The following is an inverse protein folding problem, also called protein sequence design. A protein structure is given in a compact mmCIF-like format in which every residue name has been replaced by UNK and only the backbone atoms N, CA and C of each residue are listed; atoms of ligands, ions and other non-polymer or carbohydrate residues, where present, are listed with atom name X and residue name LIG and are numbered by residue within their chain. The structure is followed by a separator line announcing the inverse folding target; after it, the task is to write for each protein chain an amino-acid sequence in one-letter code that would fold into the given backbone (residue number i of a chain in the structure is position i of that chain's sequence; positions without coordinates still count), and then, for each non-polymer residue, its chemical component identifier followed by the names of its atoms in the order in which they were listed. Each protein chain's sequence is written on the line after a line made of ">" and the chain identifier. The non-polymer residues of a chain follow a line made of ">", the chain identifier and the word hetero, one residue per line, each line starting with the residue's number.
data_IF_003858529644
#
_entry.id   IF_003858529644
#
_cell.length_a   1.000
_cell.length_b   1.000
_cell.length_c   1.000
_cell.angle_alpha   90.00
_cell.angle_beta   90.00
_cell.angle_gamma   90.00
#
_symmetry.space_group_name_H-M   'P 1'
#
loop_
_entity.id
_entity.type
_entity.pdbx_description
1 polymer ?
#
# COMPACT_ATOMS: atom_id res chain seq x y z
N UNK A 1 -0.36 4.10 -19.10
CA UNK A 1 -0.56 4.81 -17.32
C UNK A 1 -0.44 6.21 -17.20
N UNK A 2 -1.23 6.54 -16.52
CA UNK A 2 -0.83 7.80 -16.08
C UNK A 2 -0.36 7.84 -14.83
N UNK A 3 0.72 8.22 -14.36
CA UNK A 3 2.04 8.68 -13.17
C UNK A 3 0.87 10.36 -12.54
N UNK A 4 0.42 9.98 -11.03
CA UNK A 4 0.55 11.23 -10.46
C UNK A 4 1.08 12.11 -10.74
N UNK A 5 0.39 13.30 -10.37
CA UNK A 5 1.85 14.78 -9.66
C UNK A 5 1.05 14.94 -8.22
N UNK A 6 1.86 16.18 -7.89
CA UNK A 6 1.76 16.46 -6.56
C UNK A 6 0.41 17.75 -7.22
N UNK A 7 0.08 18.14 -7.97
CA UNK A 7 -0.99 19.10 -8.56
C UNK A 7 -2.27 18.14 -8.36
N UNK A 8 -2.21 16.86 -8.92
CA UNK A 8 -3.02 16.40 -8.99
C UNK A 8 -3.86 15.74 -8.02
N UNK A 9 -2.49 15.37 -6.66
CA UNK A 9 -3.33 14.93 -5.50
C UNK A 9 -3.71 15.87 -4.83
N UNK A 10 -3.20 17.35 -4.68
CA UNK A 10 -3.32 18.46 -4.39
C UNK A 10 -4.51 19.21 -4.81
N UNK A 11 -5.29 18.48 -5.50
CA UNK A 11 -6.51 19.11 -6.71
C UNK A 11 -7.65 17.60 -5.85
N UNK A 12 -6.99 16.73 -5.11
CA UNK A 12 -7.57 15.44 -4.71
C UNK A 12 -8.62 14.36 -6.20
N UNK A 13 -7.80 15.19 -7.32
CA UNK A 13 -8.62 14.49 -8.50
C UNK A 13 -7.78 13.10 -8.56
N UNK A 14 -8.57 11.81 -8.76
CA UNK A 14 -7.74 10.88 -8.91
C UNK A 14 -8.26 10.35 -10.28
N UNK A 15 -7.39 9.60 -10.93
CA UNK A 15 -7.56 9.03 -12.23
C UNK A 15 -9.00 8.02 -12.22
N UNK A 16 -9.66 7.54 -13.05
CA UNK A 16 -10.39 6.42 -13.08
C UNK A 16 -9.74 5.36 -13.47
N UNK A 17 -10.00 4.31 -13.04
CA UNK A 17 -8.69 2.89 -13.39
C UNK A 17 -7.11 3.17 -12.54
N UNK A 18 -6.65 2.56 -13.21
CA UNK A 18 -5.00 2.19 -12.67
C UNK A 18 -4.27 3.64 -12.55
N UNK A 19 -3.60 3.58 -11.87
CA UNK A 19 -2.71 4.98 -12.08
C UNK A 19 -1.08 4.65 -11.24
N UNK A 20 -0.36 5.61 -11.36
CA UNK A 20 1.14 5.34 -10.67
C UNK A 20 1.40 5.98 -9.47
N UNK A 21 1.76 5.93 -8.41
CA UNK A 21 2.24 6.45 -7.60
C UNK A 21 3.87 6.75 -7.47
N UNK A 22 4.49 8.31 -7.62
CA UNK A 22 5.62 7.63 -7.16
C UNK A 22 6.46 7.57 -5.58
N UNK A 23 7.27 7.00 -5.91
CA UNK A 23 8.06 7.02 -4.12
C UNK A 23 7.65 7.89 -2.83
N UNK A 24 7.64 8.95 -3.08
CA UNK A 24 7.89 9.93 -2.48
C UNK A 24 6.11 9.98 -1.85
N UNK A 25 5.10 10.03 -2.70
CA UNK A 25 3.63 10.73 -2.55
C UNK A 25 2.77 9.26 -2.00
N UNK A 26 3.45 8.53 -1.03
CA UNK A 26 2.96 7.86 -0.43
C UNK A 26 3.26 7.29 1.01
N UNK A 27 2.73 6.19 1.82
CA UNK A 27 3.20 5.91 2.90
C UNK A 27 1.84 4.51 3.61
N UNK A 28 3.24 3.99 4.00
CA UNK A 28 2.38 2.55 4.59
C UNK A 28 2.11 2.75 5.76
N UNK A 29 0.86 3.05 6.35
CA UNK A 29 0.03 2.53 7.65
C UNK A 29 0.09 1.68 8.15
N UNK A 30 -0.43 0.60 7.82
CA UNK A 30 -0.55 -0.74 8.39
C UNK A 30 -0.10 -1.88 7.44
N UNK A 31 -0.28 -2.82 7.92
CA UNK A 31 0.33 -4.46 7.10
C UNK A 31 -0.85 -4.35 5.71
N UNK A 32 -1.72 -3.99 5.82
CA UNK A 32 -2.76 -3.68 4.58
C UNK A 32 -3.13 -2.71 3.93
N UNK A 33 -2.73 -1.15 4.93
CA UNK A 33 -3.43 0.19 4.49
C UNK A 33 -1.79 1.02 3.80
N UNK A 34 -2.34 1.67 3.06
CA UNK A 34 -1.40 2.98 2.41
C UNK A 34 -2.29 3.71 3.01
N UNK A 35 -1.38 5.36 2.79
CA UNK A 35 -1.88 6.96 2.81
C UNK A 35 -1.19 7.36 1.42
N UNK A 36 -2.06 7.63 0.76
CA UNK A 36 -1.50 8.76 -0.85
C UNK A 36 -1.36 9.90 0.21
N UNK A 37 -0.16 10.88 -0.14
CA UNK A 37 0.02 11.95 0.38
C UNK A 37 -0.21 13.37 -1.01
N UNK A 38 -0.86 15.13 -0.31
CA UNK A 38 -1.01 15.67 -1.14
C UNK A 38 0.52 16.45 -1.55
N UNK A 39 1.64 15.84 -1.20
CA UNK A 39 2.98 16.91 -1.34
C UNK A 39 2.86 18.16 -0.72
N UNK A 40 1.51 18.43 0.00
CA UNK A 40 1.35 19.52 0.70
C UNK A 40 1.74 19.20 2.37
N UNK A 41 2.08 20.48 3.45
CA UNK A 41 2.52 19.92 4.73
C UNK A 41 1.45 21.02 5.58
N UNK A 42 1.29 20.33 6.65
CA UNK A 42 0.06 21.35 7.52
C UNK A 42 0.81 22.33 8.28
N UNK A 43 0.37 23.04 9.05
CA UNK A 43 0.89 24.60 9.63
C UNK A 43 1.70 24.22 11.10
N UNK A 44 1.73 22.61 11.64
CA UNK A 44 2.30 22.01 12.20
C UNK A 44 3.27 20.79 11.58
N UNK A 45 3.50 20.97 10.52
CA UNK A 45 4.79 20.48 9.66
C UNK A 45 4.28 18.56 8.60
N UNK A 46 2.78 18.69 8.96
CA UNK A 46 2.60 17.07 9.05
C UNK A 46 2.11 17.07 7.65
N UNK A 47 2.68 15.76 6.89
CA UNK A 47 2.53 15.54 5.26
C UNK A 47 0.72 15.43 5.63
N UNK A 48 -0.17 16.36 4.74
CA UNK A 48 -1.37 16.07 4.55
C UNK A 48 -2.03 14.85 3.45
N UNK A 49 -2.66 14.17 3.93
CA UNK A 49 -3.20 13.23 3.55
C UNK A 49 -4.17 13.06 2.54
N UNK A 50 -4.39 12.52 1.28
CA UNK A 50 -5.67 12.77 0.17
C UNK A 50 -6.62 11.70 0.30
N UNK A 51 -5.99 10.36 0.46
CA UNK A 51 -6.81 9.21 0.36
C UNK A 51 -6.27 7.77 1.56
N UNK A 52 -6.77 7.32 2.17
CA UNK A 52 -6.14 5.97 2.55
C UNK A 52 -6.74 4.88 1.49
N UNK A 53 -5.82 3.52 1.29
CA UNK A 53 -6.16 2.59 0.07
C UNK A 53 -5.58 1.70 1.15
N UNK A 54 -6.77 0.46 0.88
CA UNK A 54 -6.90 -0.90 1.81
C UNK A 54 -6.62 -1.66 0.22
N UNK A 55 -5.85 -2.90 0.62
CA UNK A 55 -6.02 -4.01 -0.39
C UNK A 55 -7.43 -4.39 -0.02
N UNK A 56 -7.54 -4.56 -1.43
CA UNK A 56 -9.25 -5.48 -1.45
C UNK A 56 -9.22 -6.50 -1.50
N UNK A 57 -8.20 -7.93 -1.73
CA UNK A 57 -8.42 -9.17 -1.43
C UNK A 57 -7.61 -9.66 0.10
N UNK A 58 -7.21 -8.84 0.64
CA UNK A 58 -5.87 -9.31 1.78
C UNK A 58 -6.18 -8.61 3.13
N UNK A 59 -6.10 -8.74 4.00
CA UNK A 59 -5.87 -8.32 5.34
C UNK A 59 -4.87 -8.70 6.14
N UNK A 60 -4.29 -7.77 6.81
CA UNK A 60 -3.21 -7.94 7.89
C UNK A 60 -3.80 -7.96 9.42
N UNK A 61 -3.18 -9.03 9.73
CA UNK A 61 -3.47 -8.73 11.75
C UNK A 61 -3.38 -7.31 12.01
N UNK A 62 -4.14 -7.23 13.13
CA UNK A 62 -4.02 -5.73 13.65
C UNK A 62 -2.82 -5.42 13.98
N UNK A 63 -2.39 -4.20 14.08
CA UNK A 63 -1.33 -3.77 15.23
C UNK A 63 -1.36 -3.62 16.33
N UNK A 64 -0.61 -4.07 17.09
CA UNK A 64 -0.99 -3.76 18.88
C UNK A 64 -0.72 -2.33 18.62
N UNK A 65 -1.86 -1.96 19.66
CA UNK A 65 -1.43 -0.55 19.98
C UNK A 65 -0.46 0.14 20.98
N UNK A 66 0.10 1.14 20.87
CA UNK A 66 1.02 1.07 22.27
C UNK A 66 -0.33 1.29 23.46
N UNK A 67 0.42 1.12 24.18
CA UNK A 67 -0.36 1.75 25.86
C UNK A 67 1.11 2.59 26.50
N UNK A 68 0.41 3.26 26.76
CA UNK A 68 1.27 4.90 28.06
C UNK A 68 2.02 3.59 28.66
N UNK A 69 1.50 1.86 29.11
CA UNK A 69 2.46 1.27 29.89
C UNK A 69 3.61 0.46 29.00
N UNK A 70 3.41 0.84 27.94
CA UNK A 70 4.53 0.08 27.13
C UNK A 70 5.80 1.04 27.07
N UNK A 71 6.18 1.72 27.65
CA UNK A 71 7.10 3.44 27.28
C UNK A 71 8.00 3.24 28.42
N UNK A 72 8.23 2.18 29.74
CA UNK A 72 9.14 2.08 30.28
C UNK A 72 9.90 0.90 30.05
N UNK A 73 8.94 -0.21 29.46
CA UNK A 73 9.17 -0.69 28.99
C UNK A 73 10.65 -1.32 27.83
N UNK A 74 9.88 0.20 26.20
CA UNK A 74 10.52 0.04 25.17
C UNK A 74 11.76 0.82 25.43
N UNK A 75 11.90 1.14 26.47
CA UNK A 75 13.03 2.04 27.03
C UNK A 75 14.42 1.49 27.72
N UNK A 76 13.55 0.10 27.83
CA UNK A 76 14.86 -1.00 28.28
C UNK A 76 14.82 -2.14 26.69
N UNK A 77 14.28 -1.82 26.09
CA UNK A 77 14.55 -2.35 24.62
C UNK A 77 13.84 -4.08 24.74
N UNK A 78 13.23 -4.02 25.63
CA UNK A 78 11.92 -4.88 25.56
C UNK A 78 10.35 -4.73 24.99
N UNK A 79 10.35 -3.96 24.05
CA UNK A 79 8.79 -3.58 23.29
C UNK A 79 7.80 -4.57 23.30
N UNK A 80 7.21 -4.86 23.69
CA UNK A 80 6.12 -5.95 23.59
C UNK A 80 5.30 -6.25 22.16
N UNK A 81 5.53 -4.68 21.32
CA UNK A 81 5.05 -4.77 19.87
C UNK A 81 6.17 -5.70 19.17
N UNK A 82 7.45 -5.88 19.36
CA UNK A 82 8.42 -5.85 18.49
C UNK A 82 7.89 -7.41 17.72
N UNK A 83 7.09 -7.98 18.09
CA UNK A 83 6.80 -9.44 17.31
C UNK A 83 5.70 -9.73 16.93
N UNK A 84 4.78 -8.64 16.74
CA UNK A 84 3.25 -8.48 16.56
C UNK A 84 3.40 -9.09 14.97
N UNK A 85 2.35 -9.32 14.42
CA UNK A 85 2.17 -10.23 13.34
C UNK A 85 1.85 -8.82 12.46
N UNK A 86 0.69 -7.87 13.02
CA UNK A 86 0.31 -6.51 12.19
C UNK A 86 1.42 -6.13 12.14
N UNK A 87 2.82 -5.48 12.91
CA UNK A 87 3.82 -5.32 12.60
C UNK A 87 4.94 -5.85 11.71
N UNK A 88 5.08 -6.96 11.43
CA UNK A 88 5.57 -7.93 10.43
C UNK A 88 4.80 -7.74 9.42
N UNK A 89 3.97 -7.44 9.70
CA UNK A 89 2.88 -7.46 8.01
C UNK A 89 3.35 -5.82 7.05
N UNK A 90 3.72 -4.81 8.33
CA UNK A 90 3.88 -3.59 7.84
C UNK A 90 5.00 -3.22 7.73
N UNK A 91 6.10 -4.17 8.18
CA UNK A 91 7.47 -4.00 7.77
C UNK A 91 7.92 -4.41 6.34
N UNK A 92 6.98 -5.78 6.20
CA UNK A 92 7.07 -6.66 4.76
C UNK A 92 6.96 -5.26 3.74
N UNK A 93 5.63 -4.75 4.11
CA UNK A 93 5.00 -4.00 2.93
C UNK A 93 6.22 -2.83 2.87
N UNK A 94 6.42 -2.22 3.98
CA UNK A 94 7.46 -0.99 4.23
C UNK A 94 8.38 -1.36 2.96
N UNK A 95 9.53 -2.66 3.33
CA UNK A 95 10.46 -3.54 2.49
C UNK A 95 10.58 -3.33 1.14
N UNK A 96 9.13 -4.25 0.84
CA UNK A 96 8.89 -4.25 -0.85
C UNK A 96 8.36 -2.89 -1.50
N UNK A 97 8.01 -1.88 -0.76
CA UNK A 97 7.57 -0.78 -1.43
C UNK A 97 8.70 0.50 -1.59
N UNK A 98 9.63 0.64 -0.80
CA UNK A 98 10.87 1.24 -0.36
C UNK A 98 11.23 1.83 -1.67
N UNK A 99 11.42 3.13 -1.99
CA UNK A 99 11.77 3.54 -2.75
C UNK A 99 11.19 3.37 -4.21
N UNK A 100 10.71 2.48 -4.30
CA UNK A 100 10.15 2.21 -5.51
C UNK A 100 8.45 2.79 -6.00
N UNK A 101 8.05 2.90 -7.01
CA UNK A 101 6.95 3.67 -7.44
C UNK A 101 5.51 2.13 -7.40
N UNK A 102 4.26 2.80 -6.80
CA UNK A 102 3.14 1.87 -6.64
C UNK A 102 2.17 2.06 -7.35
N UNK A 103 1.94 1.11 -8.13
CA UNK A 103 0.56 0.98 -9.63
C UNK A 103 -0.78 1.16 -8.62
N UNK A 104 -1.07 1.45 -8.62
CA UNK A 104 -2.98 1.40 -7.78
C UNK A 104 -3.98 1.23 -8.73
N UNK A 105 -4.67 0.16 -8.56
CA UNK A 105 -5.86 -0.31 -9.98
C UNK A 105 -7.08 -0.19 -8.52
N UNK A 106 -8.10 0.33 -8.88
CA UNK A 106 -9.13 0.36 -8.58
C UNK A 106 -10.51 0.24 -9.16
N UNK A 107 -11.64 0.26 -8.68
CA UNK A 107 -12.80 0.18 -9.65
C UNK A 107 -13.75 1.17 -8.56
N UNK A 108 -13.30 2.15 -7.70
CA UNK A 108 -13.63 3.08 -7.31
C UNK A 108 -14.67 2.37 -6.22
N UNK A 109 -14.47 1.58 -5.43
CA UNK A 109 -15.48 1.09 -4.57
C UNK A 109 -14.44 1.28 -3.40
N UNK A 110 -14.93 1.54 -2.34
CA UNK A 110 -14.68 2.09 -1.01
C UNK A 110 -15.40 1.16 0.45
N UNK A 111 -14.77 0.83 1.54
CA UNK A 111 -15.05 0.59 2.25
C UNK A 111 -15.86 1.46 3.73
N UNK A 112 -16.74 0.95 4.63
CA UNK A 112 -17.25 1.42 5.50
C UNK A 112 -16.41 2.94 6.41
N UNK A 113 -15.34 2.63 6.00
CA UNK A 113 -14.32 3.61 6.70
C UNK A 113 -13.86 4.61 5.53
N UNK A 114 -14.34 4.56 4.47
CA UNK A 114 -13.68 5.34 3.20
C UNK A 114 -12.42 5.32 3.07
N UNK A 115 -12.25 4.04 3.15
CA UNK A 115 -10.61 3.69 2.33
C UNK A 115 -10.83 2.78 0.79
N UNK A 116 -10.37 3.59 0.22
CA UNK A 116 -10.45 3.00 -1.76
C UNK A 116 -10.20 1.85 -1.26
N UNK A 117 -10.66 0.57 -1.93
CA UNK A 117 -10.53 -1.01 -2.23
C UNK A 117 -9.68 -1.02 -3.20
N UNK A 118 -8.44 -1.59 -3.64
CA UNK A 118 -7.62 -1.41 -4.54
C UNK A 118 -6.95 -2.75 -4.33
N UNK A 119 -6.01 -3.34 -6.22
CA UNK A 119 -5.27 -4.00 -6.22
C UNK A 119 -4.04 -2.74 -6.36
N UNK A 120 -2.95 -3.77 -5.30
CA UNK A 120 -1.49 -2.89 -5.41
C UNK A 120 -0.53 -3.35 -6.15
N UNK A 121 0.37 -3.03 -6.69
CA UNK A 121 1.58 -3.55 -7.39
C UNK A 121 2.48 -2.45 -7.50
N UNK A 122 4.11 -3.19 -7.06
CA UNK A 122 4.85 -2.59 -7.14
C UNK A 122 5.95 -2.74 -8.38
N UNK A 123 6.37 -1.52 -8.71
CA UNK A 123 7.10 -1.36 -10.37
C UNK A 123 9.42 -1.62 -9.52
N UNK A 124 9.88 -2.88 -9.85
CA UNK A 124 11.34 -3.17 -9.81
C UNK A 124 12.02 -1.62 -9.23
N UNK A 125 11.69 -0.80 -9.84
CA UNK A 125 12.54 0.53 -10.09
C UNK A 125 11.58 1.83 -10.51
N UNK A 126 12.01 2.94 -9.74
CA UNK A 126 11.05 4.22 -10.30
C UNK A 126 11.16 4.08 -12.13
N UNK A 127 10.29 4.07 -12.97
CA UNK A 127 9.94 4.49 -14.28
C UNK A 127 9.93 3.04 -14.71
N UNK A 128 10.42 1.83 -14.17
CA UNK A 128 10.54 0.97 -14.92
C UNK A 128 9.01 0.61 -16.05
N UNK A 129 8.76 -0.65 -16.84
CA UNK A 129 7.69 -0.65 -17.38
C UNK A 129 6.98 -1.60 -16.36
N UNK A 130 5.73 -1.30 -16.86
CA UNK A 130 3.92 -1.80 -15.91
C UNK A 130 4.26 -3.55 -16.37
N UNK A 131 5.08 -4.01 -17.35
CA UNK A 131 5.17 -5.62 -17.32
C UNK A 131 6.24 -6.28 -16.69
N UNK A 132 6.82 -5.65 -15.70
CA UNK A 132 7.69 -5.60 -14.68
C UNK A 132 7.15 -6.11 -13.10
N UNK A 133 5.55 -4.92 -12.90
CA UNK A 133 5.12 -4.61 -12.05
C UNK A 133 5.07 -6.17 -11.35
N UNK A 134 4.79 -5.99 -10.27
CA UNK A 134 4.83 -7.51 -9.04
C UNK A 134 3.83 -6.57 -7.93
N UNK A 135 2.45 -7.81 -8.02
CA UNK A 135 1.33 -7.66 -6.89
C UNK A 135 1.82 -7.65 -5.59
N UNK A 136 1.47 -6.63 -4.88
CA UNK A 136 1.75 -7.00 -3.52
C UNK A 136 0.91 -8.12 -2.80
N UNK A 137 -0.18 -8.05 -3.10
CA UNK A 137 -0.83 -9.22 -3.13
C UNK A 137 -0.39 -10.47 -2.53
N UNK A 138 0.28 -10.88 -3.66
CA UNK A 138 0.45 -11.92 -4.11
C UNK A 138 1.52 -11.87 -3.19
N UNK A 139 2.68 -10.98 -3.28
CA UNK A 139 4.23 -11.10 -2.05
C UNK A 139 3.73 -11.52 -0.66
N UNK A 140 2.77 -10.50 -0.41
CA UNK A 140 2.57 -10.41 0.67
C UNK A 140 2.14 -12.11 1.32
N UNK A 141 1.00 -12.56 0.86
CA UNK A 141 0.16 -13.82 0.80
C UNK A 141 1.74 -14.91 0.99
N UNK A 142 2.16 -15.01 0.05
CA UNK A 142 2.77 -15.71 -0.21
C UNK A 142 4.19 -15.91 1.32
N UNK A 143 4.49 -14.71 1.79
CA UNK A 143 5.13 -14.71 2.49
C UNK A 143 4.15 -14.70 4.03
N UNK A 144 3.38 -15.23 4.09
CA UNK A 144 2.85 -15.32 5.41
C UNK A 144 2.26 -14.88 6.17
N UNK A 145 2.12 -13.18 6.04
CA UNK A 145 1.65 -12.55 6.56
C UNK A 145 0.48 -11.29 6.75
N UNK A 146 -0.40 -12.08 5.84
CA UNK A 146 -1.46 -11.78 5.79
C UNK A 146 -2.23 -12.65 4.93
N UNK A 147 -3.80 -12.69 5.30
CA UNK A 147 -4.40 -13.68 4.96
C UNK A 147 -5.71 -12.84 3.71
N UNK A 148 -6.47 -13.71 3.25
CA UNK A 148 -7.49 -13.62 2.58
C UNK A 148 -9.10 -13.37 3.08
N UNK A 149 -9.41 -12.31 3.16
CA UNK A 149 -10.56 -12.29 3.58
C UNK A 149 -11.84 -12.09 3.03
N UNK A 150 -11.51 -11.89 1.26
CA UNK A 150 -12.74 -11.47 0.18
C UNK A 150 -12.77 -12.90 -0.80
N UNK A 151 -13.39 -13.28 -1.35
CA UNK A 151 -13.99 -14.41 -2.04
C UNK A 151 -13.46 -13.78 -3.66
N UNK A 152 -13.06 -12.49 -3.75
CA UNK A 152 -12.72 -12.23 -5.18
C UNK A 152 -11.37 -12.45 -5.53
N UNK A 153 -11.24 -12.90 -6.72
CA UNK A 153 -9.37 -13.63 -7.28
C UNK A 153 -8.43 -12.21 -6.65
N UNK A 154 -7.44 -12.90 -6.35
CA UNK A 154 -6.19 -12.13 -5.95
C UNK A 154 -5.68 -11.52 -7.58
N UNK A 155 -5.14 -10.60 -7.83
CA UNK A 155 -4.12 -10.44 -8.87
C UNK A 155 -3.15 -11.52 -8.84
N UNK A 156 -3.05 -11.57 -10.60
CA UNK A 156 -1.88 -12.60 -10.35
C UNK A 156 -0.57 -11.82 -10.44
N UNK A 157 0.86 -12.45 -9.62
CA UNK A 157 1.75 -12.00 -9.26
C UNK A 157 2.42 -10.55 -10.56
N UNK A 158 2.05 -10.71 -12.30
CA UNK A 158 2.70 -9.72 -13.14
C UNK A 158 1.24 -9.78 -13.69
N UNK A 159 0.24 -8.78 -13.14
CA UNK A 159 -1.12 -8.25 -13.71
C UNK A 159 -0.62 -7.62 -14.71
N UNK A 160 0.49 -7.02 -15.47
CA UNK A 160 1.00 -6.32 -16.65
C UNK A 160 1.84 -7.58 -17.30
N UNK A 161 2.25 -7.98 -16.99
CA UNK A 161 2.77 -9.14 -17.77
C UNK A 161 2.77 -9.71 -19.03
N UNK A 162 0.97 -10.12 -18.89
CA UNK A 162 1.16 -11.41 -19.81
C UNK A 162 0.19 -10.92 -20.81
N UNK A 163 -0.29 -9.84 -21.18
CA UNK A 163 -1.32 -9.13 -22.08
C UNK A 163 -0.36 -8.94 -23.34
N UNK A 164 0.70 -9.11 -23.75
CA UNK A 164 1.90 -8.56 -24.86
C UNK A 164 1.90 -9.52 -25.82
N UNK A 165 1.00 -10.97 -25.63
CA UNK A 165 0.96 -12.24 -26.67
C UNK A 165 -0.17 -12.09 -27.52
N UNK A 166 -0.58 -11.15 -28.92
CA UNK A 166 -1.33 -11.64 -29.59
C UNK A 166 -1.53 -13.20 -30.03
N UNK A 167 -3.09 -13.18 -29.44
CA UNK A 167 -3.75 -14.75 -29.64
C UNK A 167 -3.67 -15.34 -31.22
N UNK A 168 -3.63 -16.01 -31.90
CA UNK A 168 -2.87 -16.75 -32.80
C UNK A 168 -4.25 -16.63 -33.72
#
# INVERSE_FOLDING_TARGET
>A
MRALTRSDLARFTLPEGAFRVPAGLYRVTDGDTIRLLSGQRSPLGQDLTVLRIRFRTIAAPETRKARWADAPLIAIDADPGRFCPGRRAKEMLIRFTRKRDLIVSHQGRFDRYGRLLADLSVLPEPGAPLAQAVSLERVMLARGVVDRFSTDPVPPLHPYGDNLTPHP
#
